data_IF_369761092372
#
_entry.id   IF_369761092372
#
_cell.length_a   1.000
_cell.length_b   1.000
_cell.length_c   1.000
_cell.angle_alpha   90.00
_cell.angle_beta   90.00
_cell.angle_gamma   90.00
#
_symmetry.space_group_name_H-M   'P 1'
#
loop_
_entity.id
_entity.type
_entity.pdbx_description
1 polymer ?
#
# COMPACT_ATOMS: atom_id res chain seq x y z
N UNK A 1 7.42 53.04 16.07
CA UNK A 1 7.75 51.53 15.67
C UNK A 1 7.06 51.25 17.03
N UNK A 2 5.22 50.69 17.47
CA UNK A 2 5.21 50.03 18.52
C UNK A 2 5.63 48.77 18.63
N UNK A 3 6.25 48.43 19.37
CA UNK A 3 6.59 47.20 19.79
C UNK A 3 5.22 45.61 19.87
N UNK A 4 5.19 44.94 19.08
CA UNK A 4 4.05 43.93 19.13
C UNK A 4 4.13 43.36 20.61
N UNK A 5 2.89 43.61 21.77
CA UNK A 5 2.26 42.88 22.59
C UNK A 5 3.05 41.25 22.76
N UNK A 6 3.37 41.19 23.72
CA UNK A 6 3.92 39.73 24.12
C UNK A 6 3.08 38.76 23.76
N UNK A 7 2.26 38.10 22.80
CA UNK A 7 1.14 36.86 22.96
C UNK A 7 1.51 36.43 24.39
N UNK A 8 0.25 36.57 24.97
CA UNK A 8 -0.51 35.78 26.05
C UNK A 8 -0.77 34.20 26.04
N UNK A 9 -0.51 33.42 27.10
CA UNK A 9 -0.97 32.54 27.22
C UNK A 9 -2.70 32.07 26.81
N UNK A 10 -3.28 33.12 27.29
CA UNK A 10 -4.70 32.94 27.01
C UNK A 10 -4.96 33.26 25.50
N UNK A 11 -4.02 33.67 24.56
CA UNK A 11 -4.26 33.88 23.40
C UNK A 11 -3.75 33.16 22.58
N UNK A 12 -3.01 32.34 23.14
CA UNK A 12 -2.42 30.30 22.35
C UNK A 12 -3.98 29.96 22.82
N UNK A 13 -4.17 29.80 24.24
CA UNK A 13 -5.63 28.58 24.06
C UNK A 13 -6.33 29.40 23.35
N UNK A 14 -7.20 30.53 23.38
CA UNK A 14 -7.80 31.07 22.54
C UNK A 14 -7.52 30.24 20.55
N UNK A 15 -6.67 30.46 20.40
CA UNK A 15 -5.89 29.79 19.01
C UNK A 15 -6.03 28.24 18.83
N UNK A 16 -5.50 27.88 20.03
CA UNK A 16 -5.67 26.26 19.97
C UNK A 16 -7.41 25.89 19.94
N UNK A 17 -7.88 26.74 21.11
CA UNK A 17 -9.71 25.99 21.09
C UNK A 17 -10.05 26.65 19.22
N UNK A 18 -9.67 27.40 18.64
CA UNK A 18 -10.45 27.88 16.88
C UNK A 18 -9.78 26.63 16.48
N UNK A 19 -8.70 26.52 16.19
CA UNK A 19 -8.20 25.24 15.58
C UNK A 19 -8.33 23.64 15.84
N UNK A 20 -9.17 23.61 17.59
CA UNK A 20 -9.31 22.33 17.86
C UNK A 20 -10.96 22.32 17.10
N UNK A 21 -11.92 23.24 17.25
CA UNK A 21 -12.72 23.31 16.68
C UNK A 21 -13.07 23.19 15.15
N UNK A 22 -12.46 23.85 14.06
CA UNK A 22 -11.93 23.29 12.98
C UNK A 22 -11.55 22.15 12.69
N UNK A 23 -10.42 21.66 13.08
CA UNK A 23 -10.28 20.13 13.31
C UNK A 23 -11.54 19.28 13.55
N UNK A 24 -12.57 19.39 14.64
CA UNK A 24 -13.46 18.97 14.71
C UNK A 24 -14.89 18.61 13.97
N UNK A 25 -15.23 19.88 12.80
CA UNK A 25 -15.55 19.82 11.69
C UNK A 25 -15.05 19.35 10.35
N UNK A 26 -13.88 19.63 10.14
CA UNK A 26 -13.17 18.57 9.53
C UNK A 26 -13.38 16.77 9.41
N UNK A 27 -12.76 16.39 11.15
CA UNK A 27 -13.23 14.98 10.86
C UNK A 27 -14.31 14.89 11.12
N UNK A 28 -15.77 15.37 11.05
CA UNK A 28 -17.09 15.33 10.79
C UNK A 28 -17.64 15.11 9.32
N UNK A 29 -16.82 16.39 8.68
CA UNK A 29 -16.99 15.92 7.29
C UNK A 29 -16.27 14.30 6.23
N UNK A 30 -15.09 14.05 6.98
CA UNK A 30 -14.17 13.52 6.60
C UNK A 30 -15.42 12.11 7.03
N UNK A 31 -15.80 12.08 7.90
CA UNK A 31 -16.30 10.65 8.58
C UNK A 31 -17.65 10.40 7.67
N UNK A 32 -18.79 11.77 7.38
CA UNK A 32 -19.36 11.81 6.50
C UNK A 32 -19.48 11.03 4.88
N UNK A 33 -18.29 11.22 4.40
CA UNK A 33 -17.85 10.96 3.35
C UNK A 33 -17.51 9.52 3.38
N UNK A 34 -16.78 8.96 4.21
CA UNK A 34 -16.69 7.53 4.58
C UNK A 34 -17.66 6.42 4.66
N UNK A 35 -18.52 7.74 5.55
CA UNK A 35 -19.95 6.80 5.33
C UNK A 35 -21.05 6.60 4.49
N UNK A 36 -20.58 7.64 3.24
CA UNK A 36 -21.27 7.63 1.87
C UNK A 36 -20.49 6.26 1.18
N UNK A 37 -18.81 6.71 1.31
CA UNK A 37 -18.59 5.44 0.86
C UNK A 37 -18.87 3.80 0.64
N UNK A 38 -19.03 3.75 2.22
CA UNK A 38 -19.39 2.56 2.80
C UNK A 38 -20.67 2.56 2.44
N UNK A 39 -21.94 2.77 2.46
CA UNK A 39 -23.37 2.92 1.88
C UNK A 39 -23.00 2.52 0.62
N UNK A 40 -22.29 2.90 -0.16
CA UNK A 40 -22.51 2.88 -1.91
C UNK A 40 -21.54 1.31 -2.03
N UNK A 41 -20.57 1.48 -1.45
CA UNK A 41 -20.01 -0.09 -1.76
C UNK A 41 -20.96 -1.39 -1.31
N UNK A 42 -22.10 -1.03 0.12
CA UNK A 42 -22.65 -2.11 0.26
C UNK A 42 -23.54 -1.81 -0.53
N UNK A 43 -24.27 -1.10 -1.10
CA UNK A 43 -25.13 -1.07 -2.30
C UNK A 43 -25.13 -2.20 -3.28
N UNK A 44 -24.33 -1.89 -3.78
CA UNK A 44 -23.12 -2.50 -4.82
C UNK A 44 -22.73 -3.81 -4.62
N UNK A 45 -22.14 -3.85 -3.55
CA UNK A 45 -21.55 -5.48 -3.07
C UNK A 45 -22.08 -6.67 -3.69
N UNK A 46 -23.41 -6.90 -3.30
CA UNK A 46 -24.34 -8.24 -4.07
C UNK A 46 -24.35 -8.61 -5.06
N UNK A 47 -24.54 -7.31 -6.03
CA UNK A 47 -24.73 -7.43 -7.51
C UNK A 47 -23.33 -7.70 -7.95
N UNK A 48 -22.10 -7.33 -7.32
CA UNK A 48 -20.88 -7.48 -7.58
C UNK A 48 -20.62 -9.07 -7.43
N UNK A 49 -20.48 -9.47 -6.24
CA UNK A 49 -20.86 -10.81 -5.94
C UNK A 49 -21.70 -11.54 -7.00
N UNK A 50 -22.88 -11.71 -6.96
CA UNK A 50 -23.54 -12.15 -8.60
C UNK A 50 -22.79 -12.25 -9.69
N UNK A 51 -22.38 -11.24 -9.60
CA UNK A 51 -21.61 -11.33 -11.39
C UNK A 51 -20.65 -12.05 -11.26
N UNK A 52 -19.37 -12.08 -10.11
CA UNK A 52 -18.40 -13.10 -9.88
C UNK A 52 -19.35 -14.74 -10.23
N UNK A 53 -19.99 -14.69 -9.45
CA UNK A 53 -20.37 -16.23 -9.71
C UNK A 53 -21.25 -16.50 -10.67
N UNK A 54 -21.64 -15.70 -11.37
CA UNK A 54 -22.16 -16.00 -12.94
C UNK A 54 -20.78 -16.05 -14.10
N UNK A 55 -20.02 -15.53 -13.32
CA UNK A 55 -18.28 -15.44 -14.58
C UNK A 55 -17.47 -16.62 -14.13
N UNK A 56 -17.93 -17.32 -12.91
CA UNK A 56 -16.86 -18.88 -12.48
C UNK A 56 -17.64 -19.78 -13.65
N UNK A 57 -19.49 -19.73 -12.97
CA UNK A 57 -20.01 -20.76 -13.66
C UNK A 57 -19.93 -20.92 -15.19
N UNK A 58 -19.97 -20.12 -16.38
CA UNK A 58 -19.49 -19.16 -17.22
C UNK A 58 -17.92 -19.83 -17.60
N UNK A 59 -17.16 -19.69 -16.97
CA UNK A 59 -15.94 -19.96 -16.98
C UNK A 59 -15.63 -21.29 -16.98
N UNK A 60 -15.83 -21.80 -15.62
CA UNK A 60 -15.97 -23.16 -15.89
C UNK A 60 -16.61 -24.11 -16.92
N UNK A 61 -18.04 -23.80 -17.59
CA UNK A 61 -18.61 -24.37 -18.37
C UNK A 61 -17.51 -24.39 -20.03
N UNK A 62 -16.89 -23.33 -20.04
CA UNK A 62 -16.33 -22.80 -21.37
C UNK A 62 -14.72 -23.28 -20.84
N UNK A 63 -14.54 -23.61 -19.71
CA UNK A 63 -13.27 -24.77 -19.51
C UNK A 63 -13.50 -26.06 -19.85
N UNK A 64 -14.76 -26.67 -18.96
CA UNK A 64 -15.01 -28.12 -19.63
C UNK A 64 -15.24 -28.29 -20.86
N UNK A 65 -15.97 -27.44 -21.87
CA UNK A 65 -16.37 -27.57 -22.95
C UNK A 65 -14.99 -27.65 -24.19
N UNK A 66 -13.81 -26.71 -23.63
CA UNK A 66 -13.37 -26.46 -24.29
C UNK A 66 -12.03 -28.23 -24.02
N UNK A 67 -11.60 -28.54 -23.28
CA UNK A 67 -11.10 -29.60 -22.65
C UNK A 67 -11.78 -30.84 -23.68
N UNK A 68 -13.22 -31.25 -23.38
CA UNK A 68 -13.94 -31.75 -24.28
C UNK A 68 -13.59 -31.81 -26.02
N UNK A 69 -12.91 -30.75 -26.66
CA UNK A 69 -13.06 -30.12 -27.34
C UNK A 69 -11.57 -30.14 -28.02
N UNK A 70 -10.41 -30.26 -27.36
CA UNK A 70 -9.04 -30.23 -27.47
C UNK A 70 -9.14 -30.79 -28.69
N UNK A 71 -9.22 -31.14 -29.54
CA UNK A 71 -8.56 -31.27 -31.11
C UNK A 71 -8.99 -30.36 -32.04
N UNK A 72 -9.89 -29.12 -31.61
CA UNK A 72 -10.45 -28.22 -32.04
C UNK A 72 -9.10 -26.94 -31.98
N UNK A 73 -8.48 -27.13 -30.86
CA UNK A 73 -7.27 -26.29 -30.75
C UNK A 73 -6.16 -26.96 -30.84
N UNK A 74 -5.79 -28.24 -31.68
CA UNK A 74 -4.22 -28.29 -31.85
C UNK A 74 -3.27 -27.70 -32.91
N UNK A 75 -4.29 -27.12 -33.69
CA UNK A 75 -3.06 -25.58 -34.47
C UNK A 75 -4.23 -24.84 -35.55
N UNK A 76 -4.25 -23.64 -34.37
CA UNK A 76 -3.97 -22.71 -33.22
C UNK A 76 -4.12 -23.36 -31.87
N UNK A 77 -3.21 -23.46 -31.17
CA UNK A 77 -3.53 -23.68 -30.21
C UNK A 77 -4.04 -22.80 -29.07
N UNK A 78 -4.28 -21.35 -29.42
CA UNK A 78 -5.24 -20.65 -28.91
C UNK A 78 -5.89 -19.57 -29.86
N UNK A 79 -7.14 -19.59 -29.84
CA UNK A 79 -7.70 -18.42 -30.93
C UNK A 79 -8.34 -17.48 -29.27
N UNK A 80 -9.11 -16.10 -30.09
CA UNK A 80 -9.62 -15.05 -29.46
C UNK A 80 -11.11 -14.90 -30.14
N UNK A 81 -12.11 -15.16 -29.40
CA UNK A 81 -13.52 -15.44 -29.41
C UNK A 81 -14.31 -14.05 -28.55
N UNK A 82 -14.94 -12.49 -29.21
CA UNK A 82 -15.48 -11.57 -28.38
C UNK A 82 -14.44 -11.20 -27.32
N UNK A 83 -13.15 -10.93 -27.96
CA UNK A 83 -12.07 -10.37 -26.88
C UNK A 83 -11.40 -11.09 -26.00
N UNK A 84 -12.37 -12.70 -25.84
CA UNK A 84 -11.50 -13.50 -25.09
C UNK A 84 -10.49 -14.44 -25.65
N UNK A 85 -9.45 -14.47 -25.07
CA UNK A 85 -8.29 -15.33 -25.72
C UNK A 85 -8.91 -16.97 -24.91
N UNK A 86 -9.11 -18.05 -25.77
CA UNK A 86 -9.60 -19.53 -25.29
C UNK A 86 -8.64 -20.49 -26.27
N UNK A 87 -7.91 -21.34 -25.53
CA UNK A 87 -7.35 -22.21 -25.98
C UNK A 87 -6.52 -23.81 -25.05
N UNK A 88 -5.67 -24.14 -25.49
CA UNK A 88 -4.74 -25.30 -24.44
C UNK A 88 -3.75 -25.00 -24.38
N UNK A 89 -3.65 -24.44 -23.41
CA UNK A 89 -2.09 -24.50 -23.05
C UNK A 89 -1.40 -24.80 -21.41
N UNK A 90 -0.04 -25.28 -22.18
CA UNK A 90 0.28 -26.19 -20.70
C UNK A 90 1.01 -24.70 -19.37
N UNK A 91 0.04 -25.39 -18.31
CA UNK A 91 0.33 -24.72 -17.31
C UNK A 91 2.15 -24.46 -16.76
N UNK A 92 2.23 -23.25 -16.82
CA UNK A 92 3.59 -23.03 -16.65
C UNK A 92 4.31 -23.59 -14.84
N UNK A 93 5.28 -24.38 -15.04
CA UNK A 93 5.74 -24.88 -13.81
C UNK A 93 6.02 -23.96 -13.01
N UNK A 94 4.85 -24.24 -11.87
CA UNK A 94 5.01 -22.93 -10.66
C UNK A 94 5.66 -24.52 -9.74
N UNK A 95 6.50 -23.67 -9.32
CA UNK A 95 7.42 -23.65 -8.35
C UNK A 95 6.68 -23.16 -6.95
N UNK A 96 7.07 -24.23 -6.25
CA UNK A 96 5.82 -23.97 -4.72
C UNK A 96 7.04 -24.31 -3.54
N UNK A 97 6.96 -24.28 -2.25
CA UNK A 97 8.04 -24.10 -1.07
C UNK A 97 6.89 -24.40 -0.05
N UNK A 98 7.03 -25.07 1.00
CA UNK A 98 6.58 -25.50 2.16
C UNK A 98 7.16 -24.27 2.76
N UNK A 99 8.39 -24.54 3.09
CA UNK A 99 8.69 -23.55 3.81
C UNK A 99 10.25 -22.77 2.99
N UNK A 100 10.01 -21.56 2.82
CA UNK A 100 11.36 -20.54 2.40
C UNK A 100 12.73 -20.60 2.90
N UNK A 101 12.65 -20.48 4.07
CA UNK A 101 14.05 -20.41 4.70
C UNK A 101 14.79 -21.77 4.63
N UNK A 102 14.40 -22.83 4.40
CA UNK A 102 14.50 -24.14 4.28
C UNK A 102 15.28 -24.30 2.79
N UNK A 103 14.33 -23.92 1.62
CA UNK A 103 14.53 -24.02 0.50
C UNK A 103 16.17 -23.22 0.60
N UNK A 104 16.48 -21.41 0.65
CA UNK A 104 17.16 -20.91 0.96
C UNK A 104 18.55 -21.04 1.23
N UNK A 105 18.13 -21.99 2.58
CA UNK A 105 19.72 -22.70 3.28
C UNK A 105 20.10 -23.71 2.08
N UNK A 106 19.11 -24.82 1.75
CA UNK A 106 19.45 -25.43 0.53
C UNK A 106 20.24 -25.29 -0.34
N UNK A 107 19.75 -23.80 -0.91
CA UNK A 107 20.04 -23.19 -2.15
C UNK A 107 21.59 -22.48 -1.92
N UNK A 108 22.11 -22.28 -0.63
CA UNK A 108 23.43 -21.47 -0.11
C UNK A 108 24.54 -23.15 0.08
N UNK A 109 23.65 -24.00 0.32
CA UNK A 109 24.67 -25.80 0.70
C UNK A 109 24.96 -26.06 -0.75
N UNK A 110 24.14 -25.89 -1.63
CA UNK A 110 23.82 -26.95 -2.64
C UNK A 110 24.31 -26.12 -3.99
N UNK A 111 24.55 -25.19 -4.10
CA UNK A 111 24.61 -24.20 -5.09
C UNK A 111 24.99 -22.71 -4.83
N UNK A 112 26.54 -22.82 -4.17
CA UNK A 112 27.15 -21.61 -3.38
C UNK A 112 27.28 -20.37 -4.40
N UNK A 113 28.10 -20.66 -5.46
CA UNK A 113 27.83 -20.40 -6.97
C UNK A 113 27.06 -19.16 -7.75
N UNK A 114 25.85 -19.83 -7.29
CA UNK A 114 24.76 -19.13 -8.14
C UNK A 114 23.57 -18.66 -6.97
N UNK A 115 23.79 -18.93 -5.55
CA UNK A 115 22.97 -18.74 -4.47
C UNK A 115 22.66 -17.09 -4.87
N UNK A 116 23.29 -16.27 -5.33
CA UNK A 116 23.05 -14.93 -4.91
C UNK A 116 22.27 -14.23 -6.43
N UNK A 117 22.40 -15.34 -7.71
CA UNK A 117 21.01 -15.29 -8.63
C UNK A 117 20.17 -15.84 -8.21
N UNK A 118 19.22 -16.74 -7.22
CA UNK A 118 18.21 -17.57 -6.65
C UNK A 118 18.05 -17.02 -5.82
N UNK A 119 18.44 -16.26 -5.11
CA UNK A 119 17.74 -15.70 -3.61
C UNK A 119 17.68 -14.73 -3.85
N UNK A 120 16.55 -13.61 -3.57
CA UNK A 120 16.67 -12.21 -3.33
C UNK A 120 17.06 -11.73 -2.51
N UNK A 121 17.98 -10.38 -2.53
CA UNK A 121 18.75 -10.04 -1.15
C UNK A 121 18.07 -8.06 -1.31
N UNK A 122 17.22 -8.20 -0.59
CA UNK A 122 16.87 -6.76 -0.26
C UNK A 122 17.65 -6.09 1.23
N UNK A 123 18.44 -5.20 0.48
CA UNK A 123 19.23 -4.15 1.51
C UNK A 123 18.32 -3.19 1.84
N UNK A 124 18.68 -2.64 2.89
CA UNK A 124 17.87 -1.43 3.22
C UNK A 124 18.67 -0.27 4.59
N UNK A 125 18.76 0.83 4.18
CA UNK A 125 19.43 1.35 5.71
C UNK A 125 18.46 1.42 6.69
N UNK A 126 19.32 0.94 8.15
CA UNK A 126 18.58 0.94 9.48
C UNK A 126 18.44 2.19 10.10
N UNK A 127 17.40 3.11 9.78
CA UNK A 127 17.28 4.34 10.83
C UNK A 127 17.83 4.55 12.22
N UNK A 128 16.92 4.00 13.01
CA UNK A 128 17.28 3.44 14.28
C UNK A 128 19.13 2.77 14.60
N UNK A 129 19.91 2.27 13.59
CA UNK A 129 20.99 1.88 13.81
C UNK A 129 22.27 2.93 13.31
N UNK A 130 21.45 3.72 12.18
CA UNK A 130 22.48 4.93 11.93
C UNK A 130 22.23 6.18 13.03
N UNK A 131 21.17 6.47 13.67
CA UNK A 131 20.66 7.35 14.99
C UNK A 131 21.70 7.34 15.60
N UNK A 132 22.59 6.20 16.45
CA UNK A 132 23.44 5.97 17.07
C UNK A 132 24.79 6.55 16.51
N UNK A 133 24.92 6.82 15.39
CA UNK A 133 26.42 7.14 15.05
C UNK A 133 26.71 8.95 15.40
N UNK A 134 28.08 9.23 15.17
CA UNK A 134 28.23 10.66 15.20
C UNK A 134 28.11 11.22 13.91
N UNK A 135 27.86 13.08 14.01
CA UNK A 135 27.38 13.36 12.91
C UNK A 135 29.19 13.48 11.68
N UNK A 136 29.88 12.90 12.45
CA UNK A 136 31.33 12.83 11.36
C UNK A 136 30.66 11.78 10.34
N UNK A 137 30.52 10.71 11.30
CA UNK A 137 30.41 9.64 10.64
C UNK A 137 29.16 9.79 9.52
N UNK A 138 27.42 10.15 10.56
CA UNK A 138 26.41 10.80 9.26
C UNK A 138 26.76 10.66 8.04
N UNK A 139 27.70 12.32 8.62
CA UNK A 139 27.96 12.86 6.89
C UNK A 139 29.37 12.24 6.01
N UNK A 140 29.64 11.11 6.40
CA UNK A 140 30.58 10.49 5.85
C UNK A 140 29.99 9.78 4.96
N UNK A 141 28.73 8.95 5.54
CA UNK A 141 27.37 8.46 4.39
C UNK A 141 26.97 8.93 3.58
N UNK A 142 26.93 10.38 3.74
CA UNK A 142 25.85 11.35 3.13
C UNK A 142 24.81 12.04 3.41
N UNK A 143 24.24 11.25 4.64
CA UNK A 143 23.27 11.60 5.59
C UNK A 143 23.58 13.44 6.15
N UNK A 144 22.24 13.95 5.29
CA UNK A 144 21.88 15.18 6.09
C UNK A 144 21.33 15.31 7.21
N UNK A 145 22.00 15.35 8.61
CA UNK A 145 21.08 15.33 9.78
C UNK A 145 20.87 16.59 9.63
N UNK A 146 19.65 17.60 9.67
CA UNK A 146 18.53 18.50 10.40
C UNK A 146 18.63 18.74 11.79
N UNK A 147 19.67 19.50 11.99
CA UNK A 147 20.13 19.16 13.54
C UNK A 147 18.71 19.20 14.05
N UNK A 148 19.12 19.19 15.97
CA UNK A 148 18.28 19.69 16.90
C UNK A 148 17.72 20.93 16.88
N UNK A 149 16.75 21.15 16.35
CA UNK A 149 16.00 23.01 16.83
C UNK A 149 15.14 22.65 17.65
N UNK A 150 14.54 23.55 18.43
CA UNK A 150 13.10 23.85 19.07
C UNK A 150 12.07 23.85 18.20
N UNK A 151 11.25 22.78 17.58
CA UNK A 151 10.17 22.94 16.50
C UNK A 151 9.10 23.19 17.45
N UNK A 152 8.75 24.40 17.21
CA UNK A 152 6.83 24.60 17.73
C UNK A 152 5.99 23.53 17.06
N UNK A 153 5.88 22.47 18.12
CA UNK A 153 5.25 21.32 17.96
C UNK A 153 3.33 21.69 17.93
N UNK A 154 2.54 21.28 16.99
CA UNK A 154 1.05 21.26 17.83
C UNK A 154 0.43 20.24 17.05
N UNK A 155 0.53 19.29 17.82
CA UNK A 155 -0.19 17.92 17.59
C UNK A 155 -1.11 17.86 18.44
N UNK A 156 -2.31 17.09 17.56
CA UNK A 156 -4.08 16.85 17.29
C UNK A 156 -3.54 15.72 18.65
N UNK A 157 -4.88 15.56 19.22
CA UNK A 157 -4.67 14.19 20.15
C UNK A 157 -5.16 13.23 19.21
N UNK A 158 -4.45 12.09 19.22
CA UNK A 158 -4.70 11.35 17.92
C UNK A 158 -6.20 10.51 17.72
N UNK A 159 -6.60 11.31 16.19
CA UNK A 159 -7.85 10.44 16.00
C UNK A 159 -7.94 9.47 14.94
N UNK A 160 -8.34 7.98 15.01
CA UNK A 160 -7.86 7.07 14.01
C UNK A 160 -8.75 7.50 12.57
N UNK A 161 -9.09 8.81 12.31
CA UNK A 161 -8.74 9.51 10.73
C UNK A 161 -7.65 10.28 10.50
N UNK A 162 -6.77 10.39 11.41
CA UNK A 162 -5.72 11.43 11.29
C UNK A 162 -4.95 10.91 9.74
N UNK A 163 -4.36 9.77 9.51
CA UNK A 163 -3.89 9.43 8.03
C UNK A 163 -4.61 9.81 6.69
N UNK A 164 -5.79 9.92 7.12
CA UNK A 164 -6.92 9.71 5.88
C UNK A 164 -6.87 11.34 5.60
N UNK A 165 -6.80 12.24 6.23
CA UNK A 165 -7.13 13.65 6.47
C UNK A 165 -5.41 14.29 6.02
N UNK A 166 -4.14 13.53 6.59
CA UNK A 166 -3.19 13.58 6.06
C UNK A 166 -2.80 13.32 4.80
N UNK A 167 -3.30 12.47 3.82
CA UNK A 167 -3.36 11.37 2.78
C UNK A 167 -4.37 13.02 1.55
N UNK A 168 -5.36 13.51 2.24
CA UNK A 168 -6.37 14.31 1.71
C UNK A 168 -5.16 15.34 1.45
N UNK A 169 -4.81 15.99 2.94
CA UNK A 169 -3.40 17.33 2.62
C UNK A 169 -2.51 17.23 1.48
N UNK A 170 -2.12 16.16 1.28
CA UNK A 170 -0.98 15.88 0.31
C UNK A 170 -1.32 16.01 -0.58
N UNK A 171 -2.76 15.39 -0.89
CA UNK A 171 -3.14 15.50 -2.48
C UNK A 171 -3.54 17.24 -2.94
N UNK A 172 -4.21 17.63 -1.82
CA UNK A 172 -4.62 19.09 -1.69
C UNK A 172 -3.58 20.23 -2.04
N UNK A 173 -2.31 20.06 -1.53
CA UNK A 173 -0.81 20.49 -1.44
C UNK A 173 0.24 20.87 -3.22
N UNK A 174 -0.53 19.83 -4.02
CA UNK A 174 0.05 20.15 -5.14
C UNK A 174 -0.43 20.73 -6.07
#
# INVERSE_FOLDING_TARGET
MKPASPITMAEIEALTAAYAAIRADLDTVVRKLQAHIADVRAKHRPAILRLIEEEREALADLQASIALAEDLFRRPKTRTFAGVRVGVVKTPRRLTWTDEAAVVAAIRERYPADADLMIKTEEHPVRTALTGLSDEALAALGIEVEGDCELVTVIPCKSDLDRLIEALLVETTR
#
